data_IF_661740115865
#
_entry.id   IF_661740115865
#
_cell.length_a   1.000
_cell.length_b   1.000
_cell.length_c   1.000
_cell.angle_alpha   90.00
_cell.angle_beta   90.00
_cell.angle_gamma   90.00
#
_symmetry.space_group_name_H-M   'P 1'
#
loop_
_entity.id
_entity.type
_entity.pdbx_description
1 polymer ?
#
# COMPACT_ATOMS: atom_id res chain seq x y z
N UNK A 1 -6.18 37.54 4.35
CA UNK A 1 -4.80 37.76 4.15
C UNK A 1 -4.16 35.85 3.93
N UNK A 2 -3.28 35.78 3.07
CA UNK A 2 -2.93 34.84 2.64
C UNK A 2 -1.78 34.22 3.28
N UNK A 3 -1.39 32.71 4.14
CA UNK A 3 -1.27 32.51 5.35
C UNK A 3 0.50 32.15 4.59
N UNK A 4 1.81 32.64 4.95
CA UNK A 4 2.83 31.96 4.64
C UNK A 4 3.02 30.94 3.85
N UNK A 5 2.46 29.81 4.46
CA UNK A 5 2.60 28.39 3.50
C UNK A 5 1.83 28.37 2.34
N UNK A 6 0.69 29.36 2.07
CA UNK A 6 -0.44 29.48 1.16
C UNK A 6 0.96 30.33 0.06
N UNK A 7 2.11 31.20 0.45
CA UNK A 7 2.93 31.93 -0.50
C UNK A 7 3.86 31.25 -0.92
N UNK A 8 4.18 29.83 -0.14
CA UNK A 8 5.24 28.96 -0.45
C UNK A 8 4.43 28.06 -1.67
N UNK A 9 3.32 27.92 -1.16
CA UNK A 9 2.64 26.50 -2.15
C UNK A 9 2.05 27.22 -3.36
N UNK A 10 1.65 28.56 -3.83
CA UNK A 10 1.42 29.10 -5.28
C UNK A 10 2.91 29.03 -5.55
N UNK A 11 3.86 30.02 -5.20
CA UNK A 11 5.34 29.88 -5.78
C UNK A 11 5.87 28.48 -6.34
N UNK A 12 5.58 27.74 -5.70
CA UNK A 12 6.18 26.39 -6.22
C UNK A 12 5.11 25.61 -7.19
N UNK A 13 4.16 25.94 -7.00
CA UNK A 13 2.70 25.46 -8.05
C UNK A 13 3.30 26.20 -9.57
N UNK A 14 3.33 27.20 -9.63
CA UNK A 14 4.06 28.43 -9.99
C UNK A 14 5.46 27.92 -10.81
N UNK A 15 6.44 27.20 -10.29
CA UNK A 15 7.93 26.91 -10.52
C UNK A 15 7.40 25.05 -11.72
N UNK A 16 6.52 24.96 -10.55
CA UNK A 16 6.38 23.39 -11.39
C UNK A 16 6.09 23.52 -13.10
N UNK A 17 5.00 24.69 -12.89
CA UNK A 17 4.12 24.47 -14.10
C UNK A 17 5.24 25.45 -15.26
N UNK A 18 5.93 26.26 -14.73
CA UNK A 18 7.08 26.92 -15.98
C UNK A 18 7.95 25.88 -16.09
N UNK A 19 8.93 24.91 -15.67
CA UNK A 19 9.86 24.47 -15.85
C UNK A 19 9.39 23.08 -16.65
N UNK A 20 8.10 22.51 -15.68
CA UNK A 20 7.95 21.13 -16.91
C UNK A 20 6.38 20.72 -17.87
N UNK A 21 5.96 22.27 -18.17
CA UNK A 21 4.96 22.54 -18.69
C UNK A 21 3.58 22.09 -17.88
N UNK A 22 4.05 21.35 -16.64
CA UNK A 22 2.35 20.63 -16.06
C UNK A 22 1.97 19.47 -16.81
N UNK A 23 1.68 18.94 -15.83
CA UNK A 23 0.55 17.56 -16.04
C UNK A 23 -0.59 18.13 -17.47
N UNK A 24 -1.08 17.21 -17.86
CA UNK A 24 -2.28 17.13 -18.61
C UNK A 24 -3.64 16.82 -17.75
N UNK A 25 -3.94 17.94 -17.04
CA UNK A 25 -5.06 17.99 -16.22
C UNK A 25 -6.29 18.59 -17.08
N UNK A 26 -6.31 18.67 -17.99
CA UNK A 26 -7.89 18.70 -18.78
C UNK A 26 -9.02 17.97 -18.83
N UNK A 27 -8.98 16.61 -18.24
CA UNK A 27 -9.37 15.16 -17.80
C UNK A 27 -10.36 15.73 -16.58
N UNK A 28 -10.04 16.35 -15.80
CA UNK A 28 -10.31 16.39 -14.37
C UNK A 28 -10.81 17.92 -14.72
N UNK A 29 -10.99 18.77 -15.36
CA UNK A 29 -11.35 20.06 -15.75
C UNK A 29 -13.35 20.10 -15.46
N UNK A 30 -13.53 21.06 -14.88
CA UNK A 30 -14.83 20.45 -14.47
C UNK A 30 -15.52 19.22 -13.35
N UNK A 31 -14.52 18.13 -13.45
CA UNK A 31 -14.94 17.07 -12.83
C UNK A 31 -15.26 17.16 -11.72
N UNK A 32 -15.41 16.91 -10.06
CA UNK A 32 -15.49 16.40 -9.16
C UNK A 32 -13.96 15.44 -8.84
N UNK A 33 -12.78 15.80 -7.97
CA UNK A 33 -11.75 14.95 -7.82
C UNK A 33 -11.89 13.58 -7.45
N UNK A 34 -11.69 12.86 -7.66
CA UNK A 34 -11.88 11.28 -7.17
C UNK A 34 -11.82 11.10 -5.78
N UNK A 35 -13.00 10.55 -5.29
CA UNK A 35 -13.26 10.14 -4.12
C UNK A 35 -12.01 9.16 -3.91
N UNK A 36 -11.37 9.48 -2.99
CA UNK A 36 -9.94 8.39 -2.20
C UNK A 36 -10.77 7.73 -1.54
N UNK A 37 -10.88 6.09 -1.48
CA UNK A 37 -11.29 5.69 -0.51
C UNK A 37 -10.46 5.33 1.17
N UNK A 38 -10.62 6.74 1.90
CA UNK A 38 -10.05 6.82 3.52
C UNK A 38 -10.81 6.30 4.43
N UNK A 39 -11.82 5.22 3.91
CA UNK A 39 -12.54 4.66 5.51
C UNK A 39 -11.89 4.01 6.24
N UNK A 40 -10.69 3.81 6.21
CA UNK A 40 -9.72 3.12 6.97
C UNK A 40 -8.87 4.02 7.87
N UNK A 41 -9.04 5.15 7.46
CA UNK A 41 -8.43 6.33 8.32
C UNK A 41 -9.15 7.42 9.15
N UNK A 42 -8.88 7.28 10.48
CA UNK A 42 -9.63 8.54 11.19
C UNK A 42 -9.63 9.79 10.66
N UNK A 43 -11.05 10.45 10.83
CA UNK A 43 -11.19 11.59 10.11
C UNK A 43 -10.23 12.94 10.51
N UNK A 44 -9.37 13.09 11.69
CA UNK A 44 -8.29 13.41 12.13
C UNK A 44 -6.84 13.52 11.24
N UNK A 45 -6.86 12.00 11.01
CA UNK A 45 -5.51 11.87 10.31
C UNK A 45 -5.40 12.10 8.79
N UNK A 46 -6.53 11.83 8.39
CA UNK A 46 -6.53 11.60 6.57
C UNK A 46 -6.04 12.77 6.11
N UNK A 47 -5.92 14.23 6.46
CA UNK A 47 -5.36 15.23 5.60
C UNK A 47 -3.74 14.69 6.00
N UNK A 48 -3.53 14.16 7.18
CA UNK A 48 -1.19 14.49 7.22
C UNK A 48 -1.37 12.72 6.18
N UNK A 49 -2.07 12.11 6.21
CA UNK A 49 -2.06 10.76 5.29
C UNK A 49 -1.99 10.95 4.03
N UNK A 50 -3.14 11.93 3.31
CA UNK A 50 -3.26 12.34 2.04
C UNK A 50 -1.87 13.18 1.65
N UNK A 51 -1.49 14.25 2.26
CA UNK A 51 -0.36 14.71 2.62
C UNK A 51 1.24 13.85 1.88
N UNK A 52 1.23 12.83 2.86
CA UNK A 52 2.42 12.16 2.56
C UNK A 52 1.99 11.12 1.35
N UNK A 53 0.49 10.20 1.39
CA UNK A 53 0.76 9.56 -0.08
C UNK A 53 0.76 10.62 -1.25
N UNK A 54 0.76 11.58 -1.31
CA UNK A 54 1.07 12.82 -2.57
C UNK A 54 2.28 12.90 -2.24
N UNK A 55 2.86 12.95 -1.31
CA UNK A 55 4.70 13.24 -1.60
C UNK A 55 5.39 12.37 -1.97
N UNK A 56 4.90 10.70 -2.25
CA UNK A 56 5.50 9.44 -2.14
C UNK A 56 5.91 8.84 -0.93
N UNK A 57 5.24 8.99 -0.07
CA UNK A 57 6.06 8.77 1.31
C UNK A 57 5.30 7.03 1.57
N UNK A 58 5.71 5.80 1.22
CA UNK A 58 5.09 4.83 1.09
C UNK A 58 5.90 4.50 2.57
N UNK A 59 4.56 4.06 3.61
CA UNK A 59 5.03 4.00 4.55
C UNK A 59 5.97 2.82 5.00
N UNK A 60 7.12 2.48 5.79
CA UNK A 60 7.83 1.24 5.16
C UNK A 60 7.26 -0.22 5.97
N UNK A 61 5.76 0.18 6.15
CA UNK A 61 5.18 -1.49 6.46
C UNK A 61 5.09 -1.47 5.23
N UNK A 62 4.11 -0.96 4.04
CA UNK A 62 3.98 -1.04 2.82
C UNK A 62 5.40 -1.58 2.14
N UNK A 63 6.57 -1.00 1.90
CA UNK A 63 7.46 -1.71 1.59
C UNK A 63 7.83 -2.76 1.59
N UNK A 64 7.79 -2.91 3.38
CA UNK A 64 8.07 -4.76 4.08
C UNK A 64 7.21 -5.57 3.38
N UNK A 65 5.68 -5.15 3.25
CA UNK A 65 4.82 -6.22 2.81
C UNK A 65 4.75 -6.28 1.23
N UNK A 66 4.98 -5.26 -0.02
CA UNK A 66 5.67 -5.83 -0.97
C UNK A 66 6.48 -6.97 -0.98
N UNK A 67 7.71 -6.61 -0.21
CA UNK A 67 8.92 -7.55 0.03
C UNK A 67 8.35 -8.77 0.49
N UNK A 68 7.38 -8.98 1.40
CA UNK A 68 6.80 -10.48 1.76
C UNK A 68 6.28 -11.21 0.37
N UNK A 69 5.73 -10.17 -0.14
CA UNK A 69 4.95 -10.68 -1.26
C UNK A 69 5.67 -11.36 -2.59
N UNK A 70 6.65 -10.07 -2.87
CA UNK A 70 7.44 -10.73 -3.70
C UNK A 70 8.59 -12.31 -3.19
N UNK A 71 8.88 -12.22 -2.34
CA UNK A 71 9.39 -13.56 -1.63
C UNK A 71 8.42 -14.70 -1.51
N UNK A 72 7.59 -14.69 -1.54
CA UNK A 72 6.49 -15.63 -1.54
C UNK A 72 6.20 -16.33 -2.83
N UNK A 73 6.18 -14.74 -3.96
CA UNK A 73 5.91 -15.03 -5.28
C UNK A 73 7.30 -15.87 -5.93
N UNK A 74 8.53 -15.73 -5.57
CA UNK A 74 10.02 -16.42 -5.68
C UNK A 74 9.92 -17.54 -5.20
N UNK A 75 9.37 -17.92 -4.14
CA UNK A 75 9.28 -18.94 -3.38
C UNK A 75 8.23 -20.31 -4.19
N UNK A 76 7.44 -19.73 -4.67
CA UNK A 76 6.28 -19.94 -5.69
C UNK A 76 7.02 -20.79 -6.74
N UNK A 77 7.72 -20.29 -7.25
CA UNK A 77 8.42 -20.30 -8.44
C UNK A 77 9.68 -21.20 -8.90
N UNK A 78 10.05 -21.51 -7.30
CA UNK A 78 11.93 -21.93 -7.05
C UNK A 78 11.23 -23.55 -7.21
N UNK A 79 12.03 -23.99 -7.93
CA UNK A 79 12.73 -25.61 -8.36
C UNK A 79 13.65 -26.20 -7.53
N UNK A 80 14.28 -25.15 -6.50
CA UNK A 80 15.97 -25.53 -6.15
C UNK A 80 15.56 -25.69 -4.56
N UNK A 81 15.90 -26.59 -3.65
CA UNK A 81 15.95 -27.12 -2.55
C UNK A 81 16.60 -26.04 -1.94
N UNK A 82 17.59 -25.91 -1.90
CA UNK A 82 18.47 -24.64 -0.94
C UNK A 82 18.12 -23.44 -0.49
N UNK A 83 17.75 -23.01 -2.56
CA UNK A 83 17.08 -21.96 -2.62
C UNK A 83 15.76 -21.48 -1.71
N UNK A 84 14.75 -22.69 -1.98
CA UNK A 84 13.93 -22.50 -0.74
C UNK A 84 14.20 -22.68 0.11
N UNK A 85 14.95 -22.94 1.14
CA UNK A 85 15.69 -22.63 2.35
C UNK A 85 15.80 -21.36 2.61
N UNK A 86 16.53 -20.97 1.60
CA UNK A 86 17.18 -19.64 2.01
C UNK A 86 15.86 -18.35 1.73
N UNK A 87 15.13 -18.67 1.17
CA UNK A 87 14.07 -17.57 0.79
C UNK A 87 12.97 -17.90 2.17
N UNK A 88 12.66 -19.48 2.59
CA UNK A 88 11.62 -19.18 3.40
C UNK A 88 12.71 -18.49 4.80
N UNK A 89 13.90 -18.65 4.83
CA UNK A 89 14.32 -18.14 6.15
C UNK A 89 14.29 -16.54 5.96
N UNK A 90 14.62 -15.85 4.69
CA UNK A 90 14.23 -14.29 4.96
C UNK A 90 12.90 -14.25 5.19
N UNK A 91 11.63 -15.58 4.38
CA UNK A 91 10.27 -14.85 4.47
C UNK A 91 10.08 -14.42 5.96
N UNK A 92 10.62 -15.47 7.12
CA UNK A 92 10.71 -15.48 8.21
C UNK A 92 10.90 -14.20 9.11
N UNK A 93 12.03 -13.76 8.67
CA UNK A 93 12.78 -12.64 9.21
C UNK A 93 11.85 -11.23 8.74
N UNK A 94 11.81 -11.26 7.78
CA UNK A 94 10.62 -10.16 6.91
C UNK A 94 9.03 -9.98 7.88
N UNK A 95 8.82 -11.28 8.33
CA UNK A 95 7.47 -11.47 8.91
C UNK A 95 7.95 -10.39 10.19
N UNK A 96 8.49 -11.66 10.89
CA UNK A 96 9.09 -10.82 11.88
C UNK A 96 9.33 -9.13 12.11
N UNK A 97 10.54 -8.84 11.28
CA UNK A 97 10.75 -7.14 11.37
C UNK A 97 9.38 -6.37 11.28
N UNK A 98 8.48 -7.00 10.38
CA UNK A 98 7.10 -6.33 10.06
C UNK A 98 6.13 -6.12 11.72
N UNK A 99 6.53 -7.70 12.21
CA UNK A 99 5.38 -7.78 13.57
C UNK A 99 6.23 -6.60 14.38
N UNK A 100 7.50 -6.38 14.47
CA UNK A 100 8.50 -5.51 15.54
C UNK A 100 7.75 -4.00 15.43
N UNK A 101 7.47 -3.84 14.27
CA UNK A 101 6.88 -2.41 13.48
C UNK A 101 5.70 -2.66 14.06
N UNK A 102 4.88 -2.83 13.66
CA UNK A 102 3.39 -3.12 14.26
C UNK A 102 2.81 -3.02 15.37
N UNK A 103 4.13 -3.74 16.36
CA UNK A 103 3.62 -3.71 17.90
C UNK A 103 3.13 -4.74 18.25
N UNK A 104 2.28 -5.64 16.90
CA UNK A 104 1.25 -6.82 17.35
C UNK A 104 1.84 -7.85 16.44
N UNK A 105 1.28 -8.74 17.04
CA UNK A 105 1.57 -9.93 15.68
C UNK A 105 1.18 -10.20 14.71
N UNK A 106 1.09 -10.64 13.49
CA UNK A 106 0.65 -10.94 12.55
C UNK A 106 0.30 -11.69 12.92
N UNK A 107 -1.01 -11.72 13.66
CA UNK A 107 -2.09 -12.31 13.63
C UNK A 107 -2.97 -11.87 11.96
N UNK A 108 -3.34 -12.76 11.17
CA UNK A 108 -4.11 -13.09 10.27
C UNK A 108 -4.85 -14.71 11.14
N UNK A 109 -5.14 -14.11 12.39
CA UNK A 109 -6.03 -15.00 12.95
C UNK A 109 -7.50 -14.80 12.15
N UNK A 110 -7.69 -16.31 11.92
CA UNK A 110 -9.06 -16.74 11.15
C UNK A 110 -10.48 -15.96 12.65
N UNK A 111 -10.11 -15.58 13.42
CA UNK A 111 -11.02 -14.85 14.53
C UNK A 111 -11.07 -13.10 14.80
N UNK A 112 -10.09 -12.69 13.77
CA UNK A 112 -10.42 -11.31 13.57
C UNK A 112 -11.75 -11.00 12.18
N UNK A 113 -12.79 -9.86 12.94
CA UNK A 113 -14.01 -9.62 11.53
C UNK A 113 -13.96 -9.23 10.74
N UNK A 114 -12.49 -8.99 10.29
CA UNK A 114 -11.67 -8.52 9.23
C UNK A 114 -11.55 -9.71 8.25
N UNK A 115 -11.32 -10.93 8.39
CA UNK A 115 -11.06 -11.77 8.33
C UNK A 115 -11.62 -12.32 7.11
N UNK A 116 -12.79 -12.37 7.36
CA UNK A 116 -14.30 -13.28 6.48
C UNK A 116 -14.41 -12.07 5.46
N UNK A 117 -14.63 -10.85 5.54
CA UNK A 117 -15.04 -9.92 4.87
C UNK A 117 -13.70 -9.85 3.33
N UNK A 118 -12.87 -10.32 4.06
CA UNK A 118 -11.83 -10.24 2.74
C UNK A 118 -11.26 -11.11 1.84
N UNK A 119 -11.56 -12.76 2.87
CA UNK A 119 -11.93 -13.75 1.76
C UNK A 119 -12.66 -13.81 1.45
N UNK A 120 -13.98 -13.27 1.62
CA UNK A 120 -14.70 -12.91 0.92
C UNK A 120 -14.87 -12.26 -0.43
N UNK A 121 -14.04 -11.41 -0.45
CA UNK A 121 -13.97 -10.24 -1.38
C UNK A 121 -12.89 -11.07 -2.52
N UNK A 122 -12.12 -12.17 -2.51
CA UNK A 122 -11.02 -12.91 -2.84
C UNK A 122 -11.40 -13.43 -4.09
N UNK A 123 -11.97 -13.63 -5.56
CA UNK A 123 -12.53 -14.71 -6.02
C UNK A 123 -11.52 -16.07 -6.53
N UNK A 124 -11.11 -16.90 -5.34
CA UNK A 124 -10.64 -18.16 -5.70
C UNK A 124 -10.80 -18.52 -7.05
N UNK A 125 -9.08 -17.82 -7.53
CA UNK A 125 -9.37 -18.92 -9.06
C UNK A 125 -9.32 -19.81 -9.24
N UNK A 126 -10.14 -20.76 -9.20
CA UNK A 126 -9.84 -22.01 -9.52
C UNK A 126 -9.23 -23.60 -8.94
N UNK A 127 -9.61 -23.78 -8.04
CA UNK A 127 -9.00 -24.88 -8.17
C UNK A 127 -10.36 -26.35 -8.02
N UNK A 128 -9.98 -27.22 -8.64
CA UNK A 128 -11.08 -28.44 -9.40
C UNK A 128 -11.62 -28.79 -7.95
N UNK A 129 -12.47 -29.69 -9.05
CA UNK A 129 -13.51 -30.20 -8.13
C UNK A 129 -13.15 -31.68 -7.79
N UNK A 130 -13.26 -31.97 -6.27
CA UNK A 130 -13.21 -33.18 -6.07
C UNK A 130 -14.02 -33.74 -5.27
N UNK A 131 -14.93 -34.15 -5.92
CA UNK A 131 -16.21 -35.12 -5.55
C UNK A 131 -15.73 -36.43 -5.88
N UNK A 132 -15.87 -37.34 -4.92
CA UNK A 132 -17.16 -38.56 -5.37
C UNK A 132 -18.25 -38.07 -4.73
#
# INVERSE_FOLDING_TARGET
>A
MLTALQIIAERKIEEFFRKDGGPDLRHLHGRPLPVEDMSNVPADLRMAYKILKNAGYVPEEVALHREIVRTEDLLAHCRDEQDKLRQLRKLSLLKCKLEAKLGRPLRIDGDSAYFDRVVDRIPVRGGRERQP
#
